data_IF_559043059511
#
_entry.id   IF_559043059511
#
_cell.length_a   1.000
_cell.length_b   1.000
_cell.length_c   1.000
_cell.angle_alpha   90.00
_cell.angle_beta   90.00
_cell.angle_gamma   90.00
#
_symmetry.space_group_name_H-M   'P 1'
#
loop_
_entity.id
_entity.type
_entity.pdbx_description
1 polymer ?
#
# COMPACT_ATOMS: atom_id res chain seq x y z
N UNK A 1 -16.38 -7.25 -8.78
CA UNK A 1 -15.86 -5.53 -9.11
C UNK A 1 -15.13 -5.50 -7.82
N UNK A 2 -14.03 -4.54 -7.53
CA UNK A 2 -13.09 -4.24 -6.61
C UNK A 2 -13.50 -3.26 -6.45
N UNK A 3 -14.14 -2.20 -5.14
CA UNK A 3 -14.25 -1.06 -4.33
C UNK A 3 -12.73 0.00 -4.13
N UNK A 4 -12.18 0.11 -4.84
CA UNK A 4 -11.16 1.01 -4.46
C UNK A 4 -11.05 2.01 -3.31
N UNK A 5 -12.56 2.74 -3.59
CA UNK A 5 -12.83 3.56 -2.30
C UNK A 5 -12.69 2.75 -0.92
N UNK A 6 -13.12 1.48 -1.02
CA UNK A 6 -12.95 1.02 0.39
C UNK A 6 -12.13 0.60 0.50
N UNK A 7 -11.00 0.26 -0.37
CA UNK A 7 -10.05 -0.34 -0.07
C UNK A 7 -9.03 0.81 0.43
N UNK A 8 -9.36 1.90 0.22
CA UNK A 8 -7.95 2.94 0.38
C UNK A 8 -8.59 3.79 1.95
N UNK A 9 -10.14 3.57 1.51
CA UNK A 9 -10.60 4.06 3.15
C UNK A 9 -10.48 2.71 4.55
N UNK A 10 -9.84 1.31 4.05
CA UNK A 10 -9.26 0.47 4.95
C UNK A 10 -8.08 1.16 5.73
N UNK A 11 -7.14 1.70 4.44
CA UNK A 11 -5.65 1.89 4.43
C UNK A 11 -5.63 2.84 5.36
N UNK A 12 -6.48 4.12 5.52
CA UNK A 12 -6.28 4.92 6.32
C UNK A 12 -6.44 4.71 7.32
N UNK A 13 -7.65 4.08 7.66
CA UNK A 13 -8.45 3.35 9.36
C UNK A 13 -6.98 2.45 9.96
N UNK A 14 -6.29 1.70 9.01
CA UNK A 14 -5.19 0.91 9.13
C UNK A 14 -4.14 1.61 9.72
N UNK A 15 -4.02 2.65 8.98
CA UNK A 15 -2.53 3.50 9.35
C UNK A 15 -2.79 5.16 9.92
N UNK A 16 -4.20 5.39 10.21
CA UNK A 16 -4.11 6.56 11.46
C UNK A 16 -3.21 6.99 12.27
N UNK A 17 -3.49 5.52 13.21
CA UNK A 17 -2.26 5.49 14.20
C UNK A 17 -0.67 6.12 14.22
N UNK A 18 -0.54 5.93 13.13
CA UNK A 18 0.63 6.58 12.60
C UNK A 18 0.87 8.30 12.43
N UNK A 19 1.49 9.12 13.25
CA UNK A 19 1.25 10.36 12.98
C UNK A 19 2.42 10.57 11.61
N UNK A 20 2.07 11.68 11.07
CA UNK A 20 2.40 11.83 10.06
C UNK A 20 3.11 13.90 9.90
N UNK A 21 4.31 13.86 9.64
CA UNK A 21 4.36 15.18 9.62
C UNK A 21 3.99 15.67 8.37
N UNK A 22 3.36 15.57 7.18
CA UNK A 22 2.63 15.59 6.90
C UNK A 22 1.16 14.76 6.16
N UNK A 23 -0.17 15.80 6.76
CA UNK A 23 -1.18 14.82 6.98
C UNK A 23 -1.78 14.53 5.29
N UNK A 24 -2.45 13.21 5.35
CA UNK A 24 -2.40 12.97 3.58
C UNK A 24 -3.39 13.22 3.90
N UNK A 25 -4.23 13.62 2.23
CA UNK A 25 -5.64 13.35 1.71
C UNK A 25 -6.41 12.28 1.16
N UNK A 26 -7.48 11.93 1.48
CA UNK A 26 -8.44 10.71 0.86
C UNK A 26 -7.41 11.40 -0.79
N UNK A 27 -7.18 11.30 -1.50
CA UNK A 27 -6.89 11.49 -2.73
C UNK A 27 -5.48 10.50 -2.43
N UNK A 28 -4.82 10.79 -2.25
CA UNK A 28 -3.57 10.40 -1.82
C UNK A 28 -3.58 8.65 -1.23
N UNK A 29 -4.39 8.16 -0.36
CA UNK A 29 -4.85 7.38 -0.22
C UNK A 29 -5.67 6.32 -1.22
N UNK A 30 -6.29 7.01 -2.18
CA UNK A 30 -6.93 6.26 -3.44
C UNK A 30 -5.53 6.23 -4.43
N UNK A 31 -4.65 6.93 -4.77
CA UNK A 31 -3.46 6.95 -5.11
C UNK A 31 -2.72 5.32 -5.01
N UNK A 32 -2.40 5.43 -3.96
CA UNK A 32 -1.71 4.21 -3.18
C UNK A 32 -2.42 2.80 -3.81
N UNK A 33 -3.86 2.36 -3.58
CA UNK A 33 -4.14 1.63 -4.12
C UNK A 33 -4.70 1.27 -5.51
N UNK A 34 -4.65 2.60 -5.79
CA UNK A 34 -4.70 2.28 -7.66
C UNK A 34 -3.15 1.80 -8.39
N UNK A 35 -2.02 2.68 -7.32
CA UNK A 35 -0.41 2.00 -7.26
C UNK A 35 -0.50 0.70 -7.22
N UNK A 36 -1.23 0.16 -5.87
CA UNK A 36 -1.12 -1.09 -5.56
C UNK A 36 -1.68 -2.47 -6.25
N UNK A 37 -3.12 -2.29 -7.11
CA UNK A 37 -3.51 -2.56 -8.32
C UNK A 37 -2.77 -2.87 -9.17
N UNK A 38 -2.15 -2.06 -9.76
CA UNK A 38 -1.41 -1.91 -10.61
C UNK A 38 -0.18 -2.69 -10.36
N UNK A 39 0.50 -2.82 -9.53
CA UNK A 39 1.53 -3.59 -8.87
C UNK A 39 1.14 -5.30 -8.76
N UNK A 40 0.17 -5.28 -8.46
CA UNK A 40 -0.67 -6.63 -8.53
C UNK A 40 -0.28 -7.36 -10.07
N UNK A 41 -1.23 -6.77 -10.79
CA UNK A 41 -0.82 -7.35 -12.32
C UNK A 41 0.25 -7.42 -12.49
N UNK A 42 1.38 -6.59 -12.88
CA UNK A 42 2.63 -6.24 -12.83
C UNK A 42 3.79 -7.45 -12.23
N UNK A 43 3.78 -7.88 -10.95
CA UNK A 43 4.33 -9.01 -10.03
C UNK A 43 3.61 -10.51 -10.25
N UNK A 44 2.80 -10.22 -10.78
CA UNK A 44 1.71 -11.62 -11.16
C UNK A 44 1.97 -12.07 -12.82
N UNK A 45 2.86 -11.47 -13.59
CA UNK A 45 3.11 -11.57 -14.56
C UNK A 45 2.01 -11.40 -15.54
N UNK A 46 1.01 -10.03 -14.99
CA UNK A 46 -0.21 -10.20 -16.22
C UNK A 46 -0.76 -8.69 -16.64
N UNK A 47 0.36 -8.11 -16.42
CA UNK A 47 0.78 -6.35 -17.01
C UNK A 47 -0.01 -6.16 -17.90
N UNK A 48 0.01 -7.42 -19.01
CA UNK A 48 -0.92 -6.63 -20.11
C UNK A 48 -2.68 -6.83 -20.10
N UNK A 49 -2.77 -7.58 -19.35
CA UNK A 49 -4.38 -7.70 -18.61
C UNK A 49 -4.86 -6.39 -18.05
N UNK A 50 -3.97 -5.76 -17.41
CA UNK A 50 -4.65 -4.13 -17.02
C UNK A 50 -5.20 -3.48 -17.87
N UNK A 51 -6.42 -2.82 -17.24
CA UNK A 51 -7.06 -2.26 -18.53
C UNK A 51 -7.80 -0.96 -18.03
N UNK A 52 -7.20 0.29 -18.03
CA UNK A 52 -8.00 1.51 -17.23
C UNK A 52 -8.97 1.61 -17.54
N UNK A 53 -9.79 1.26 -18.88
CA UNK A 53 -10.91 1.51 -18.82
C UNK A 53 -12.17 0.56 -17.76
N UNK A 54 -11.14 -0.37 -17.32
CA UNK A 54 -12.42 -0.86 -16.43
C UNK A 54 -12.97 -0.64 -15.12
N UNK A 55 -11.77 1.12 -15.19
CA UNK A 55 -11.90 1.55 -13.84
C UNK A 55 -13.33 2.71 -13.89
N UNK A 56 -14.45 2.28 -13.03
CA UNK A 56 -15.81 2.69 -13.06
C UNK A 56 -15.80 3.42 -12.01
N UNK A 57 -16.67 4.77 -11.92
CA UNK A 57 -17.11 5.31 -10.80
C UNK A 57 -18.91 5.01 -11.19
N UNK A 58 -19.46 4.72 -9.25
CA UNK A 58 -20.54 4.27 -9.15
C UNK A 58 -21.60 5.25 -8.94
N UNK A 59 -22.38 5.06 -8.69
CA UNK A 59 -23.96 6.13 -8.32
C UNK A 59 -22.92 6.83 -6.47
N UNK A 60 -22.57 5.87 -5.86
CA UNK A 60 -22.07 6.36 -4.70
C UNK A 60 -20.45 6.95 -4.97
N UNK A 61 -20.52 7.60 -5.86
CA UNK A 61 -19.46 8.60 -5.72
C UNK A 61 -17.92 6.78 -5.67
N UNK A 62 -17.76 6.07 -5.86
CA UNK A 62 -16.76 4.92 -5.47
C UNK A 62 -16.13 4.98 -6.37
N UNK A 63 -14.89 4.89 -7.04
CA UNK A 63 -14.39 4.13 -8.12
C UNK A 63 -14.16 2.58 -7.53
N UNK A 64 -13.99 1.93 -8.33
CA UNK A 64 -13.89 0.24 -8.63
C UNK A 64 -13.29 -0.07 -10.13
N UNK A 65 -12.91 -1.13 -9.60
CA UNK A 65 -11.94 -1.80 -11.04
C UNK A 65 -13.15 -2.79 -11.53
N UNK A 66 -13.88 -3.21 -13.13
CA UNK A 66 -14.55 -4.06 -12.52
C UNK A 66 -13.93 -5.29 -13.45
N UNK A 67 -13.32 -6.31 -12.30
CA UNK A 67 -13.00 -7.75 -12.50
C UNK A 67 -13.12 -8.34 -10.75
N UNK A 68 -13.33 -9.43 -10.91
CA UNK A 68 -12.99 -10.54 -10.07
C UNK A 68 -11.54 -10.82 -9.50
N UNK A 69 -11.14 -10.73 -8.11
CA UNK A 69 -10.27 -10.55 -7.36
C UNK A 69 -10.08 -11.94 -6.58
N UNK A 70 -9.41 -12.84 -6.16
CA UNK A 70 -9.39 -13.64 -5.01
C UNK A 70 -8.76 -12.79 -3.61
N UNK A 71 -8.95 -13.44 -2.50
CA UNK A 71 -8.81 -12.83 -1.24
C UNK A 71 -7.38 -12.41 -0.94
N UNK A 72 -6.91 -13.63 -1.66
CA UNK A 72 -5.15 -12.67 -1.79
C UNK A 72 -4.63 -11.72 -2.58
N UNK A 73 -5.25 -11.94 -3.47
CA UNK A 73 -5.10 -10.80 -4.43
C UNK A 73 -5.27 -9.43 -3.81
N UNK A 74 -6.43 -9.41 -3.18
CA UNK A 74 -7.13 -8.01 -2.19
C UNK A 74 -6.20 -7.93 -1.21
N UNK A 75 -5.49 -9.05 -0.67
CA UNK A 75 -5.11 -8.96 0.42
C UNK A 75 -3.47 -8.13 0.10
N UNK A 76 -2.90 -8.93 -1.27
CA UNK A 76 -1.37 -8.22 -1.80
C UNK A 76 -1.83 -7.10 -1.98
N UNK A 77 -2.62 -6.44 -2.67
CA UNK A 77 -2.89 -5.15 -3.07
C UNK A 77 -2.79 -4.34 -1.78
N UNK A 78 -3.27 -4.03 -0.58
CA UNK A 78 -3.14 -3.93 1.05
C UNK A 78 -1.88 -3.92 1.42
N UNK A 79 -1.21 -5.15 1.15
CA UNK A 79 0.02 -4.65 1.78
C UNK A 79 0.89 -3.93 1.36
N UNK A 80 1.15 -4.06 -0.29
CA UNK A 80 1.69 -3.22 -1.19
C UNK A 80 1.19 -1.49 -0.90
N UNK A 81 0.01 -1.23 -0.88
CA UNK A 81 -0.18 0.03 -0.58
C UNK A 81 0.51 0.46 0.77
N UNK A 82 -0.04 -0.28 1.65
CA UNK A 82 0.42 -0.30 3.38
C UNK A 82 2.87 0.41 3.05
N UNK A 83 3.02 -0.53 2.19
CA UNK A 83 4.11 -0.42 1.57
C UNK A 83 4.50 1.63 1.56
N UNK A 84 3.79 1.77 0.56
CA UNK A 84 4.01 2.81 -0.48
C UNK A 84 3.45 3.87 0.73
N UNK A 85 2.32 3.39 1.56
CA UNK A 85 2.11 4.50 2.67
C UNK A 85 3.34 5.01 3.73
N UNK A 86 4.06 3.81 4.63
CA UNK A 86 5.18 4.09 5.60
C UNK A 86 6.36 4.32 5.07
N UNK A 87 6.88 3.96 3.81
CA UNK A 87 7.59 4.37 2.63
C UNK A 87 7.98 6.38 2.66
N UNK A 88 6.64 6.86 2.59
CA UNK A 88 6.24 8.50 2.21
C UNK A 88 6.07 8.68 3.36
N UNK A 89 5.75 8.01 4.99
CA UNK A 89 6.25 8.56 5.85
C UNK A 89 7.75 8.57 6.32
N UNK A 90 8.21 7.62 6.27
CA UNK A 90 9.84 7.56 6.53
C UNK A 90 10.50 8.67 5.52
N UNK A 91 10.02 8.58 4.30
CA UNK A 91 10.88 9.70 3.47
C UNK A 91 10.37 11.10 4.45
N UNK A 92 9.73 11.21 4.54
CA UNK A 92 8.76 12.73 5.11
C UNK A 92 9.03 13.32 6.29
N UNK A 93 9.56 12.35 7.36
CA UNK A 93 10.41 12.17 8.36
C UNK A 93 11.76 12.52 7.94
N UNK A 94 12.59 12.07 7.54
CA UNK A 94 13.66 12.09 6.95
C UNK A 94 14.00 13.78 6.73
N UNK A 95 13.04 14.21 5.89
CA UNK A 95 13.10 15.77 4.84
C UNK A 95 12.24 16.74 5.97
N UNK A 96 11.87 16.30 6.71
CA UNK A 96 11.35 17.64 8.14
C UNK A 96 11.98 17.55 8.82
N UNK A 97 13.01 16.32 9.41
CA UNK A 97 13.86 16.48 10.25
C UNK A 97 15.21 16.85 10.05
N UNK A 98 15.74 16.54 8.61
CA UNK A 98 16.88 16.93 8.07
C UNK A 98 17.85 15.60 8.42
N UNK A 99 19.13 15.73 8.28
CA UNK A 99 19.87 14.74 8.09
C UNK A 99 20.81 14.77 9.20
N UNK A 100 20.22 15.22 10.31
CA UNK A 100 21.56 15.48 11.57
C UNK A 100 21.84 14.30 11.86
N UNK A 101 21.79 12.90 11.21
CA UNK A 101 21.98 11.90 12.17
C UNK A 101 21.65 11.09 13.35
N UNK A 102 22.52 12.48 14.61
CA UNK A 102 22.24 12.54 15.94
C UNK A 102 21.57 12.93 16.17
N UNK A 103 20.90 14.22 15.71
CA UNK A 103 20.07 14.47 16.30
C UNK A 103 18.59 14.19 15.93
N UNK A 104 18.68 13.37 15.00
CA UNK A 104 17.44 12.44 14.52
C UNK A 104 17.34 11.11 15.37
N UNK A 105 18.74 10.53 16.01
CA UNK A 105 18.22 9.43 16.97
C UNK A 105 17.88 10.07 17.96
N UNK A 106 18.43 11.38 18.62
CA UNK A 106 18.47 11.53 20.21
C UNK A 106 16.61 11.82 19.70
N UNK A 107 16.31 12.77 18.89
CA UNK A 107 14.38 12.47 18.94
C UNK A 107 14.13 11.98 19.03
N UNK A 108 14.22 10.48 18.25
CA UNK A 108 13.40 9.70 17.62
C UNK A 108 13.53 8.20 18.83
N UNK A 109 14.30 9.19 19.64
CA UNK A 109 13.89 8.00 20.97
C UNK A 109 12.52 8.02 22.08
N UNK A 110 11.60 9.29 21.78
CA UNK A 110 10.57 9.70 22.07
C UNK A 110 9.80 9.72 21.01
N UNK A 111 10.12 9.33 19.97
CA UNK A 111 9.00 9.52 18.66
C UNK A 111 7.74 8.30 18.33
N UNK A 112 7.20 8.70 17.55
CA UNK A 112 6.13 7.31 16.93
C UNK A 112 7.02 6.31 15.68
N UNK A 113 7.91 7.22 14.89
CA UNK A 113 8.77 6.99 13.66
C UNK A 113 9.81 5.76 14.05
N UNK A 114 10.28 5.88 15.52
CA UNK A 114 11.21 5.19 15.60
C UNK A 114 11.60 3.44 14.62
N UNK A 115 9.98 2.89 14.96
CA UNK A 115 9.99 1.35 14.75
C UNK A 115 9.31 1.81 12.63
N UNK A 116 9.55 2.46 11.98
CA UNK A 116 8.73 2.80 10.86
C UNK A 116 10.07 1.41 9.88
N UNK A 117 11.40 1.55 10.17
CA UNK A 117 11.71 0.46 9.26
C UNK A 117 11.54 -1.13 9.70
N UNK A 118 11.55 -1.15 11.38
CA UNK A 118 10.43 -2.45 11.38
C UNK A 118 9.46 -2.92 10.65
N UNK A 119 8.73 -2.29 11.11
CA UNK A 119 7.20 -1.79 9.96
C UNK A 119 7.31 -2.24 8.48
N UNK A 120 7.87 -1.54 8.03
CA UNK A 120 8.11 -1.74 6.69
C UNK A 120 8.90 -2.98 6.32
N UNK A 121 9.63 -3.24 7.38
CA UNK A 121 10.90 -4.94 6.77
C UNK A 121 9.69 -6.05 7.34
N UNK A 122 8.47 -6.07 8.18
CA UNK A 122 7.32 -6.93 8.23
C UNK A 122 6.53 -6.57 7.37
N UNK A 123 5.87 -5.85 6.88
CA UNK A 123 5.17 -5.89 6.24
C UNK A 123 5.58 -6.19 4.78
N UNK A 124 6.93 -6.34 4.49
CA UNK A 124 7.49 -6.76 3.11
C UNK A 124 7.62 -8.31 2.98
N UNK A 125 7.91 -8.44 4.07
CA UNK A 125 7.93 -10.23 4.81
C UNK A 125 6.56 -10.49 4.11
N UNK A 126 5.47 -9.98 4.90
CA UNK A 126 4.16 -10.52 4.66
C UNK A 126 4.15 -10.52 3.34
N UNK A 127 4.52 -9.58 2.30
CA UNK A 127 3.78 -9.28 1.05
C UNK A 127 4.60 -10.58 0.62
N UNK A 128 5.35 -10.55 0.68
CA UNK A 128 6.69 -11.46 -0.25
C UNK A 128 5.85 -13.29 -0.23
N UNK A 129 5.62 -13.37 0.82
CA UNK A 129 5.11 -14.59 1.88
C UNK A 129 3.40 -14.57 0.55
N UNK A 130 2.70 -13.65 0.43
CA UNK A 130 1.66 -13.49 -0.02
C UNK A 130 1.88 -13.86 -1.58
N UNK A 131 2.29 -12.95 -2.37
CA UNK A 131 3.43 -13.27 -3.28
C UNK A 131 3.56 -14.45 -4.15
N UNK A 132 4.35 -15.49 -2.90
CA UNK A 132 4.79 -16.59 -3.28
C UNK A 132 3.18 -17.86 -3.26
N UNK A 133 2.30 -17.43 -2.51
CA UNK A 133 1.50 -18.20 -2.24
C UNK A 133 0.51 -18.31 -3.80
N UNK A 134 0.47 -16.63 -4.02
CA UNK A 134 -0.47 -16.31 -5.72
C UNK A 134 0.36 -17.47 -6.55
N UNK A 135 1.82 -17.02 -6.67
CA UNK A 135 2.57 -17.35 -8.12
C UNK A 135 2.24 -19.22 -8.11
N UNK A 136 2.82 -19.90 -6.69
CA UNK A 136 2.49 -21.03 -6.25
C UNK A 136 1.87 -21.88 -7.09
N UNK A 137 0.33 -20.68 -6.49
CA UNK A 137 -1.23 -21.70 -6.76
C UNK A 137 -1.14 -21.51 -8.39
N UNK A 138 -0.75 -20.26 -8.95
CA UNK A 138 -0.71 -20.23 -10.34
C UNK A 138 -0.21 -21.35 -11.39
N UNK A 139 1.20 -21.36 -10.70
CA UNK A 139 1.89 -22.76 -11.06
C UNK A 139 1.52 -23.90 -11.44
N UNK A 140 0.84 -24.46 -10.28
CA UNK A 140 0.34 -25.36 -9.89
C UNK A 140 -0.87 -25.82 -10.74
N UNK A 141 -1.58 -24.76 -11.35
CA UNK A 141 -2.69 -24.69 -12.10
C UNK A 141 -2.14 -25.43 -13.38
N UNK A 142 -0.98 -24.65 -13.83
CA UNK A 142 -0.47 -24.77 -15.26
C UNK A 142 -0.12 -26.38 -15.18
#
# INVERSE_FOLDING_TARGET
MLNLTALAKELKEHTEWQETPMPLEDSQYLGMILRALKRLFIDTGRAAQYDPMKLVTLDDDSYNYDGTFLIDEEYYISLCAQLEFFKKVQSDVNNTFGYSTDALTVTNADKPYVNLANTIAEIDKERRIVYYKMVRFTLGEG
#
